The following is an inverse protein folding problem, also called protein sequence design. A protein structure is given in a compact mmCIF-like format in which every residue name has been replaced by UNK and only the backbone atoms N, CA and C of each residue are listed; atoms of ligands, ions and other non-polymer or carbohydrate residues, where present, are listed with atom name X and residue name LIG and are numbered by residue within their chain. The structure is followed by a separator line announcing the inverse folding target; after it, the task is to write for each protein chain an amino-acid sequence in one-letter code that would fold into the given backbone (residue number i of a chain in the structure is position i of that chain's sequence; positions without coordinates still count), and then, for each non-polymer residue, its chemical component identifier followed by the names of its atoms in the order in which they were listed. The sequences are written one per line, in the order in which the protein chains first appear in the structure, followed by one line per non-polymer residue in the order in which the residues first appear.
data_IF_975101315606
#
_entry.id   IF_975101315606
#
_cell.length_a   1.000
_cell.length_b   1.000
_cell.length_c   1.000
_cell.angle_alpha   90.00
_cell.angle_beta   90.00
_cell.angle_gamma   90.00
#
_symmetry.space_group_name_H-M   'P 1'
#
loop_
_entity.id
_entity.type
_entity.pdbx_description
1 polymer ?
#
# COMPACT_ATOMS: atom_id res chain seq x y z
N UNK A 1 -37.45 14.75 2.17
CA UNK A 1 -36.68 14.78 0.30
C UNK A 1 -35.35 15.35 0.52
N UNK A 2 -35.03 16.47 1.97
CA UNK A 2 -33.90 16.73 2.30
C UNK A 2 -32.83 15.56 3.16
N UNK A 3 -33.36 14.47 3.92
CA UNK A 3 -32.53 13.71 4.27
C UNK A 3 -31.54 12.82 3.68
N UNK A 4 -31.93 12.36 2.32
CA UNK A 4 -31.46 11.82 1.16
C UNK A 4 -30.35 12.81 0.72
N UNK A 5 -30.25 13.93 0.87
CA UNK A 5 -29.21 14.41 0.33
C UNK A 5 -27.86 14.45 1.31
N UNK A 6 -28.70 14.98 2.33
CA UNK A 6 -27.38 14.84 2.90
C UNK A 6 -26.55 13.36 3.77
N UNK A 7 -27.45 12.67 2.90
CA UNK A 7 -26.55 10.67 2.83
C UNK A 7 -25.75 10.46 1.51
N UNK A 8 -25.83 11.41 0.83
CA UNK A 8 -25.09 11.56 -0.06
C UNK A 8 -24.43 12.27 -0.26
N UNK A 9 -24.04 13.36 0.94
CA UNK A 9 -22.94 14.34 0.71
C UNK A 9 -21.62 13.97 1.72
N UNK A 10 -22.20 12.71 2.58
CA UNK A 10 -21.16 11.91 3.46
C UNK A 10 -20.55 11.20 2.63
N UNK A 11 -20.98 10.54 1.63
CA UNK A 11 -20.32 9.55 0.79
C UNK A 11 -19.19 9.85 0.27
N UNK A 12 -19.46 11.08 -0.64
CA UNK A 12 -18.80 11.25 -1.26
C UNK A 12 -17.16 12.26 -0.86
N UNK A 13 -17.29 12.54 0.58
CA UNK A 13 -16.19 13.15 1.19
C UNK A 13 -15.28 12.05 1.87
N UNK A 14 -15.47 10.68 2.03
CA UNK A 14 -14.59 9.27 2.45
C UNK A 14 -13.55 8.77 1.23
N UNK A 15 -14.04 9.28 0.11
CA UNK A 15 -13.49 9.01 -1.15
C UNK A 15 -12.16 9.92 -1.39
N UNK A 16 -11.63 10.86 -1.04
CA UNK A 16 -11.14 11.94 -1.07
C UNK A 16 -9.63 11.34 -0.30
N UNK A 17 -9.63 11.11 0.30
CA UNK A 17 -8.25 11.05 1.32
C UNK A 17 -7.42 9.70 1.15
N UNK A 18 -7.49 8.84 0.45
CA UNK A 18 -6.83 7.74 0.06
C UNK A 18 -5.97 8.23 -1.38
N UNK A 19 -4.62 8.23 -0.84
CA UNK A 19 -3.22 8.69 -1.89
C UNK A 19 -3.16 7.43 -2.88
N UNK A 20 -3.57 5.94 -2.97
CA UNK A 20 -3.87 5.19 -3.77
C UNK A 20 -4.86 4.91 -4.47
N UNK A 21 -5.91 5.64 -4.72
CA UNK A 21 -6.93 5.22 -5.44
C UNK A 21 -6.81 4.46 -6.36
N UNK A 22 -6.85 3.29 -7.01
CA UNK A 22 -7.11 2.53 -8.08
C UNK A 22 -5.37 2.08 -8.58
N UNK A 23 -4.65 2.11 -7.58
CA UNK A 23 -3.16 1.48 -7.83
C UNK A 23 -3.11 0.24 -7.86
N UNK A 24 -2.25 -0.38 -8.56
CA UNK A 24 -1.82 -1.77 -8.31
C UNK A 24 -0.53 -2.08 -9.15
N UNK A 25 0.18 -2.63 -7.96
CA UNK A 25 2.19 -2.31 -8.18
C UNK A 25 2.71 -3.94 -8.37
N UNK A 26 3.80 -4.17 -9.35
CA UNK A 26 3.99 -5.60 -9.58
C UNK A 26 5.62 -5.69 -9.30
N UNK A 27 5.78 -6.37 -8.45
CA UNK A 27 7.30 -6.62 -7.92
C UNK A 27 8.12 -7.01 -9.15
N UNK A 28 8.87 -6.29 -8.60
CA UNK A 28 10.28 -6.72 -10.31
C UNK A 28 11.17 -7.94 -9.72
N UNK A 29 10.88 -7.80 -8.70
CA UNK A 29 12.05 -8.90 -7.74
C UNK A 29 11.79 -9.43 -6.57
N UNK A 30 12.45 -10.29 -5.61
CA UNK A 30 12.04 -10.34 -4.50
C UNK A 30 12.43 -9.52 -3.52
N UNK A 31 11.17 -9.07 -2.84
CA UNK A 31 11.34 -8.25 -1.75
C UNK A 31 11.12 -8.61 -0.27
N UNK A 32 12.00 -8.36 0.54
CA UNK A 32 11.55 -8.37 2.09
C UNK A 32 10.09 -7.83 2.85
N UNK A 33 8.94 -7.75 3.51
CA UNK A 33 8.60 -7.67 4.33
C UNK A 33 8.18 -7.68 5.62
N UNK A 34 8.18 -6.35 6.19
CA UNK A 34 8.46 -6.34 7.73
C UNK A 34 6.89 -5.76 8.61
N UNK A 35 6.77 -6.04 9.58
CA UNK A 35 5.97 -6.33 10.86
C UNK A 35 5.67 -4.78 11.12
N UNK A 36 6.75 -3.60 11.14
CA UNK A 36 6.83 -2.38 11.25
C UNK A 36 7.82 -1.89 10.54
N UNK A 37 7.96 -0.16 10.20
CA UNK A 37 8.60 0.67 9.51
C UNK A 37 10.14 0.64 10.01
N UNK A 38 11.19 0.25 9.72
CA UNK A 38 12.30 0.24 10.18
C UNK A 38 12.62 -0.82 11.26
N UNK A 39 11.66 -1.50 10.80
CA UNK A 39 11.58 -3.53 11.75
C UNK A 39 13.15 -3.87 11.48
N UNK A 40 13.60 -4.78 12.03
CA UNK A 40 15.01 -5.75 12.17
C UNK A 40 15.03 -6.56 10.62
N UNK A 41 16.16 -5.90 9.49
CA UNK A 41 16.15 -6.02 8.42
C UNK A 41 16.71 -7.61 8.65
N UNK A 42 16.77 -8.53 9.32
CA UNK A 42 17.12 -9.66 9.26
C UNK A 42 15.87 -10.88 9.45
N UNK A 43 14.94 -10.41 10.16
CA UNK A 43 13.52 -10.69 10.69
C UNK A 43 12.45 -10.38 9.59
N UNK A 44 12.55 -10.77 8.22
CA UNK A 44 11.02 -10.52 7.50
C UNK A 44 10.10 -11.82 7.88
N UNK A 45 8.76 -10.59 7.90
CA UNK A 45 7.09 -11.81 7.77
C UNK A 45 6.98 -12.41 6.84
N UNK A 46 7.58 -11.88 6.06
CA UNK A 46 7.47 -12.50 4.55
C UNK A 46 7.99 -12.35 3.47
N UNK A 47 8.06 -12.66 2.41
CA UNK A 47 8.33 -12.52 1.35
C UNK A 47 7.62 -12.15 -0.20
N UNK A 48 7.87 -10.88 -0.63
CA UNK A 48 7.20 -10.39 -1.71
C UNK A 48 7.67 -11.23 -2.91
N UNK A 49 6.76 -12.15 -3.71
CA UNK A 49 8.11 -12.29 -5.16
C UNK A 49 7.65 -11.89 -6.44
N UNK A 50 8.77 -12.04 -7.13
CA UNK A 50 9.13 -11.06 -8.29
C UNK A 50 7.65 -11.48 -8.92
N UNK A 51 6.56 -10.71 -9.75
CA UNK A 51 5.74 -10.84 -10.88
C UNK A 51 4.80 -10.43 -9.84
N UNK A 52 4.39 -10.49 -8.54
CA UNK A 52 3.56 -10.46 -7.68
C UNK A 52 2.65 -9.14 -7.79
N UNK A 53 1.57 -9.15 -7.37
CA UNK A 53 0.86 -8.17 -7.38
C UNK A 53 0.38 -7.41 -6.02
N UNK A 54 0.55 -6.33 -5.86
CA UNK A 54 0.34 -5.91 -4.46
C UNK A 54 -0.27 -4.11 -4.60
N UNK A 55 -1.58 -4.06 -3.91
CA UNK A 55 -2.24 -3.12 -3.73
C UNK A 55 -1.57 -2.19 -2.42
N UNK A 56 -1.36 -0.73 -2.88
CA UNK A 56 -0.26 0.10 -1.82
C UNK A 56 -1.59 0.63 -0.70
N UNK A 57 -1.36 0.66 0.43
CA UNK A 57 -2.23 1.33 1.80
C UNK A 57 -2.11 2.24 2.16
N UNK A 58 -0.50 2.35 2.88
CA UNK A 58 0.00 3.99 3.06
C UNK A 58 1.52 4.11 2.80
N UNK A 59 1.93 5.60 3.53
CA UNK A 59 3.72 5.58 3.47
C UNK A 59 3.62 5.59 4.65
N UNK A 60 5.35 5.10 5.20
CA UNK A 60 5.51 5.79 6.83
C UNK A 60 7.25 6.24 6.32
N UNK A 61 7.68 7.00 6.75
CA UNK A 61 9.49 7.24 7.08
C UNK A 61 9.69 7.14 7.80
N UNK A 62 10.54 6.23 8.19
CA UNK A 62 10.85 5.77 9.31
C UNK A 62 13.08 5.92 8.91
N UNK A 63 13.26 6.55 10.17
CA UNK A 63 14.65 7.15 9.85
C UNK A 63 14.99 7.85 8.62
N UNK A 64 15.75 7.14 6.92
CA UNK A 64 16.19 7.97 6.18
C UNK A 64 15.27 6.71 4.96
N UNK A 65 14.56 5.84 5.55
CA UNK A 65 13.86 5.00 4.64
C UNK A 65 12.48 4.87 4.56
N UNK A 66 11.69 5.42 2.96
CA UNK A 66 10.25 5.80 2.89
C UNK A 66 9.77 4.27 3.02
N UNK A 67 8.84 3.56 3.74
CA UNK A 67 8.42 2.39 3.45
C UNK A 67 6.42 2.52 2.97
N UNK A 68 6.20 1.39 2.50
CA UNK A 68 5.00 1.82 2.12
C UNK A 68 4.17 0.50 2.57
N UNK A 69 3.16 0.53 3.07
CA UNK A 69 2.15 -0.49 3.73
C UNK A 69 1.63 -1.07 2.09
N UNK A 70 1.54 -2.77 2.22
CA UNK A 70 1.24 -2.95 0.86
C UNK A 70 0.43 -4.34 1.04
N UNK A 71 -0.78 -4.66 0.44
CA UNK A 71 -1.61 -5.67 0.57
C UNK A 71 -1.36 -6.63 -0.64
N UNK A 72 -0.57 -7.71 -0.60
CA UNK A 72 -0.15 -9.04 -1.61
C UNK A 72 -1.02 -9.95 -1.48
N UNK A 73 -1.10 -11.00 -2.36
CA UNK A 73 -1.38 -12.60 -2.22
C UNK A 73 -0.72 -13.00 -1.09
N UNK A 74 0.71 -13.01 -0.68
CA UNK A 74 1.63 -13.40 -0.14
C UNK A 74 1.30 -12.91 1.38
N UNK A 75 0.37 -11.89 2.06
CA UNK A 75 0.16 -11.24 3.20
C UNK A 75 0.59 -9.51 3.10
N UNK A 76 -0.10 -8.57 4.34
CA UNK A 76 -0.10 -7.49 4.75
C UNK A 76 1.31 -7.06 5.08
N UNK A 77 1.71 -6.07 5.07
CA UNK A 77 3.68 -5.55 6.10
C UNK A 77 3.53 -4.19 5.25
N UNK A 78 5.28 -3.67 5.69
CA UNK A 78 5.51 -2.91 5.33
C UNK A 78 7.15 -2.98 4.42
N UNK A 79 7.23 -2.47 3.23
CA UNK A 79 8.12 -2.68 1.99
C UNK A 79 8.79 -1.23 1.80
N UNK A 80 9.64 -1.91 1.21
CA UNK A 80 11.08 -0.71 0.25
C UNK A 80 10.13 -0.84 -1.11
N UNK A 81 9.13 0.44 -1.40
CA UNK A 81 8.95 0.04 -2.38
C UNK A 81 9.52 0.32 -3.98
N UNK A 82 10.81 0.80 -3.91
CA UNK A 82 11.70 0.76 -5.22
C UNK A 82 12.26 -0.01 -6.58
N UNK A 83 11.72 -1.41 -5.92
CA UNK A 83 11.45 -2.59 -6.84
C UNK A 83 10.02 -2.52 -7.19
N UNK A 84 8.83 -1.79 -7.26
CA UNK A 84 7.57 -1.92 -7.72
C UNK A 84 7.50 -1.24 -9.58
N UNK A 85 6.85 -2.07 -10.17
CA UNK A 85 6.39 -1.51 -11.75
C UNK A 85 5.04 -0.49 -11.03
N UNK A 86 4.62 0.50 -10.87
CA UNK A 86 3.36 1.36 -9.81
C UNK A 86 2.65 1.73 -11.15
N UNK A 87 1.40 1.21 -11.37
CA UNK A 87 0.10 1.54 -12.34
C UNK A 87 -0.88 2.36 -11.59
N UNK A 88 -1.22 3.45 -12.30
CA UNK A 88 -2.24 3.94 -11.17
C UNK A 88 -3.01 3.90 -12.68
N UNK A 89 -4.81 2.92 -11.70
CA UNK A 89 -5.78 3.19 -12.76
C UNK A 89 -6.12 4.17 -13.19
N UNK A 90 -6.69 4.05 -14.50
CA UNK A 90 -7.46 5.56 -15.65
C UNK A 90 -8.61 5.80 -15.43
#
# INVERSE_FOLDING_TARGET
MTRLLLLALVTVTIGACSRYTDETWTARQDMPVFAEPNDDRSAPIFTVGKGESCIPLADRVAKIYAYTQVRCTSGTGWILDDFFDKRRGK
#
